data_IF_398085822302
#
_entry.id   IF_398085822302
#
_cell.length_a   1.000
_cell.length_b   1.000
_cell.length_c   1.000
_cell.angle_alpha   90.00
_cell.angle_beta   90.00
_cell.angle_gamma   90.00
#
_symmetry.space_group_name_H-M   'P 1'
#
loop_
_entity.id
_entity.type
_entity.pdbx_description
1 polymer ?
#
# COMPACT_ATOMS: atom_id res chain seq x y z
N UNK A 1 26.65 8.39 -79.74
CA UNK A 1 26.88 9.87 -80.35
C UNK A 1 26.75 10.80 -78.86
N UNK A 2 27.66 11.31 -78.81
CA UNK A 2 27.62 12.19 -77.82
C UNK A 2 27.11 13.30 -78.20
N UNK A 3 27.00 14.69 -77.11
CA UNK A 3 27.61 15.26 -76.65
C UNK A 3 26.43 15.60 -75.55
N UNK A 4 27.51 15.66 -73.82
CA UNK A 4 27.69 16.88 -73.21
C UNK A 4 27.29 17.91 -72.67
N UNK A 5 26.86 18.74 -71.95
CA UNK A 5 27.55 20.12 -71.24
C UNK A 5 26.82 20.08 -69.98
N UNK A 6 27.78 20.21 -69.01
CA UNK A 6 27.78 21.55 -68.11
C UNK A 6 26.98 22.01 -66.93
N UNK A 7 27.14 21.78 -65.80
CA UNK A 7 27.35 22.54 -65.16
C UNK A 7 26.25 24.12 -64.90
N UNK A 8 26.02 23.90 -63.22
CA UNK A 8 26.38 25.36 -62.69
C UNK A 8 26.61 24.92 -61.26
N UNK A 9 27.06 25.31 -60.12
CA UNK A 9 27.41 25.43 -58.78
C UNK A 9 26.66 26.38 -58.55
N UNK A 10 25.65 26.18 -57.20
CA UNK A 10 25.20 27.03 -56.34
C UNK A 10 25.02 26.56 -54.99
N UNK A 11 26.04 27.28 -54.20
CA UNK A 11 26.42 27.36 -53.09
C UNK A 11 25.17 27.65 -52.45
N UNK A 12 24.04 27.19 -51.39
CA UNK A 12 23.61 28.31 -50.55
C UNK A 12 23.47 27.50 -49.01
N UNK A 13 24.21 28.04 -48.61
CA UNK A 13 24.51 28.11 -46.88
C UNK A 13 23.03 28.53 -46.48
N UNK A 14 21.90 27.45 -46.00
CA UNK A 14 21.18 27.96 -45.22
C UNK A 14 21.18 26.86 -43.69
N UNK A 15 21.58 28.12 -42.90
CA UNK A 15 21.59 28.02 -41.81
C UNK A 15 20.61 27.50 -40.93
N UNK A 16 20.45 26.20 -40.23
CA UNK A 16 19.87 25.49 -39.76
C UNK A 16 19.89 26.10 -38.00
N UNK A 17 18.98 26.89 -37.38
CA UNK A 17 18.91 27.58 -36.33
C UNK A 17 18.02 26.49 -35.55
N UNK A 18 18.24 25.34 -34.85
CA UNK A 18 17.53 24.67 -34.07
C UNK A 18 17.05 25.57 -32.98
N UNK A 19 15.53 26.27 -33.21
CA UNK A 19 14.75 26.05 -31.94
C UNK A 19 15.11 24.96 -30.90
N UNK A 20 15.78 25.07 -29.99
CA UNK A 20 15.78 24.30 -28.77
C UNK A 20 13.99 24.15 -28.12
N UNK A 21 12.93 23.57 -28.80
CA UNK A 21 12.06 23.56 -28.32
C UNK A 21 12.14 23.42 -26.80
N UNK A 22 12.13 23.49 -25.15
CA UNK A 22 12.39 23.24 -24.11
C UNK A 22 10.87 22.64 -23.89
N UNK A 23 11.08 21.16 -23.96
CA UNK A 23 9.51 20.07 -23.72
C UNK A 23 9.73 20.98 -22.25
N UNK A 24 8.29 21.11 -21.62
CA UNK A 24 8.21 20.63 -20.03
C UNK A 24 8.12 19.53 -19.53
N UNK A 25 8.93 19.30 -18.51
CA UNK A 25 9.65 18.56 -17.86
C UNK A 25 7.95 18.35 -17.15
N UNK A 26 7.13 16.48 -17.50
CA UNK A 26 6.05 16.56 -17.06
C UNK A 26 5.97 16.17 -15.15
N UNK A 27 5.20 16.79 -15.15
CA UNK A 27 5.68 17.34 -13.15
C UNK A 27 5.06 16.04 -13.12
N UNK A 28 5.77 15.31 -11.77
CA UNK A 28 5.16 13.95 -11.09
C UNK A 28 3.65 14.12 -10.92
N UNK A 29 3.45 12.91 -11.43
CA UNK A 29 1.82 12.70 -10.53
C UNK A 29 2.16 13.49 -9.20
N UNK A 30 0.77 13.84 -8.45
CA UNK A 30 0.87 14.09 -6.85
C UNK A 30 1.34 12.46 -6.21
N UNK A 31 1.70 12.21 -5.07
CA UNK A 31 2.28 11.00 -4.74
C UNK A 31 0.28 10.59 -3.67
N UNK A 32 0.04 9.56 -4.52
CA UNK A 32 -1.04 9.12 -4.20
C UNK A 32 -1.20 8.94 -2.57
N UNK A 33 -1.75 10.20 -1.69
CA UNK A 33 -2.24 9.52 -0.55
C UNK A 33 -2.83 8.16 -0.29
N UNK A 34 -1.92 7.26 0.95
CA UNK A 34 -2.21 6.27 1.14
C UNK A 34 -3.83 5.95 1.14
N UNK A 35 -4.80 5.40 0.64
CA UNK A 35 -5.86 4.92 0.70
C UNK A 35 -6.13 4.48 2.33
N UNK A 36 -7.36 5.59 3.17
CA UNK A 36 -7.69 5.07 4.12
C UNK A 36 -8.29 3.56 4.63
N UNK A 37 -7.49 3.14 5.88
CA UNK A 37 -8.09 1.63 5.72
C UNK A 37 -9.48 1.52 6.46
N UNK A 38 -9.70 0.68 5.84
CA UNK A 38 -11.45 0.32 6.08
C UNK A 38 -11.71 -0.17 7.42
N UNK A 39 -10.26 -1.26 7.68
CA UNK A 39 -10.05 -2.00 9.27
C UNK A 39 -8.67 -2.05 9.04
N UNK A 40 -8.07 -1.96 9.99
CA UNK A 40 -6.46 -2.09 10.47
C UNK A 40 -6.21 -2.95 11.65
N UNK A 41 -5.58 -3.95 11.60
CA UNK A 41 -5.48 -5.25 12.43
C UNK A 41 -3.54 -4.87 12.44
N UNK A 42 -3.53 -4.58 13.65
CA UNK A 42 -2.22 -4.60 14.13
C UNK A 42 -1.97 -5.82 14.75
N UNK A 43 -0.34 -6.18 14.72
CA UNK A 43 0.01 -7.07 15.08
C UNK A 43 1.44 -6.51 15.68
N UNK A 44 1.63 -6.60 17.06
CA UNK A 44 2.98 -5.65 18.14
C UNK A 44 3.62 -6.92 18.45
N UNK A 45 4.14 -6.74 19.37
CA UNK A 45 5.67 -7.72 20.17
C UNK A 45 5.77 -7.02 21.40
N UNK A 46 6.14 -8.10 22.34
CA UNK A 46 6.42 -7.20 23.55
C UNK A 46 7.96 -8.12 23.72
N UNK A 47 8.95 -7.89 22.53
CA UNK A 47 10.26 -8.12 22.51
C UNK A 47 10.57 -9.71 21.94
N UNK A 48 9.36 -10.63 21.82
CA UNK A 48 9.51 -11.92 21.19
C UNK A 48 8.62 -11.93 19.88
N UNK A 49 8.80 -10.98 19.09
CA UNK A 49 7.53 -11.09 18.03
C UNK A 49 6.62 -11.17 18.52
N UNK A 50 5.71 -11.22 17.13
CA UNK A 50 4.45 -11.18 16.39
C UNK A 50 3.62 -12.31 17.41
N UNK A 51 2.64 -12.61 17.84
CA UNK A 51 1.67 -13.50 17.72
C UNK A 51 1.46 -14.41 16.24
N UNK A 52 2.09 -15.32 15.79
CA UNK A 52 2.60 -15.92 14.57
C UNK A 52 0.92 -16.77 14.49
N UNK A 53 0.72 -17.43 15.28
CA UNK A 53 -0.42 -18.33 15.76
C UNK A 53 -1.68 -17.00 15.17
N UNK A 54 -1.85 -16.23 16.13
CA UNK A 54 -2.97 -15.34 15.64
C UNK A 54 -3.16 -14.81 14.33
N UNK A 55 -1.80 -14.24 13.59
CA UNK A 55 -1.21 -14.27 12.54
C UNK A 55 -2.04 -15.01 11.09
N UNK A 56 -1.70 -16.21 11.06
CA UNK A 56 -2.35 -17.52 10.29
C UNK A 56 -3.93 -17.25 10.61
N UNK A 57 -4.17 -17.41 11.91
CA UNK A 57 -6.14 -17.08 12.11
C UNK A 57 -6.68 -15.96 11.04
N UNK A 58 -5.73 -14.99 11.22
CA UNK A 58 -6.18 -13.84 10.57
C UNK A 58 -6.20 -14.50 8.84
N UNK A 59 -4.92 -14.31 8.88
CA UNK A 59 -4.51 -14.42 6.89
C UNK A 59 -5.72 -15.48 6.54
N UNK A 60 -6.31 -16.67 7.63
CA UNK A 60 -6.79 -17.44 6.69
C UNK A 60 -8.13 -17.20 6.89
N UNK A 61 -8.71 -16.47 7.60
CA UNK A 61 -10.15 -15.68 7.71
C UNK A 61 -10.13 -15.03 6.15
N UNK A 62 -9.42 -14.02 6.59
CA UNK A 62 -9.23 -13.37 5.47
C UNK A 62 -9.09 -13.54 3.80
N UNK A 63 -8.37 -14.79 3.83
CA UNK A 63 -8.58 -15.61 2.41
C UNK A 63 -9.64 -16.25 1.87
N UNK A 64 -10.53 -16.20 2.56
CA UNK A 64 -12.19 -17.14 2.52
C UNK A 64 -13.23 -15.73 2.84
N UNK A 65 -12.47 -14.32 2.94
CA UNK A 65 -13.53 -13.06 2.89
C UNK A 65 -13.67 -12.68 1.87
N UNK A 66 -14.91 -12.60 1.15
CA UNK A 66 -14.97 -11.73 0.02
C UNK A 66 -15.20 -10.07 -0.15
N UNK A 67 -15.81 -10.22 1.11
CA UNK A 67 -15.60 -8.26 1.88
C UNK A 67 -14.70 -7.81 1.28
N UNK A 68 -13.60 -8.36 1.55
CA UNK A 68 -12.29 -7.88 1.45
C UNK A 68 -11.93 -7.83 0.15
N UNK A 69 -11.41 -6.43 -0.39
CA UNK A 69 -11.01 -6.50 -1.58
C UNK A 69 -9.51 -6.50 -2.21
N UNK A 70 -9.18 -5.52 -1.19
CA UNK A 70 -7.81 -5.50 -0.59
C UNK A 70 -6.80 -5.79 0.42
N UNK A 71 -5.88 -6.40 0.86
CA UNK A 71 -5.18 -6.33 2.00
C UNK A 71 -3.62 -5.85 1.79
N UNK A 72 -3.22 -4.66 2.68
CA UNK A 72 -1.75 -4.07 2.53
C UNK A 72 -1.02 -4.00 3.60
N UNK A 73 -0.47 -5.11 3.61
CA UNK A 73 0.44 -5.39 4.79
C UNK A 73 1.69 -4.14 4.79
N UNK A 74 1.94 -3.34 6.00
CA UNK A 74 2.48 -2.73 6.72
C UNK A 74 3.84 -2.85 7.63
N UNK A 75 4.69 -3.34 7.13
CA UNK A 75 5.77 -3.53 8.26
C UNK A 75 6.15 -2.35 8.95
N UNK A 76 6.37 -2.60 10.14
CA UNK A 76 6.63 -1.22 11.86
C UNK A 76 7.49 -1.84 12.63
N UNK A 77 8.41 -0.89 13.38
CA UNK A 77 8.79 -2.07 14.04
C UNK A 77 10.02 -2.22 14.10
N UNK A 78 10.80 -3.50 14.86
CA UNK A 78 11.97 -4.03 15.49
C UNK A 78 11.96 -5.56 15.28
N UNK A 79 10.75 -5.87 15.36
CA UNK A 79 10.09 -7.39 16.45
C UNK A 79 9.39 -7.94 15.32
N UNK A 80 9.43 -7.70 13.71
CA UNK A 80 8.36 -7.97 12.60
C UNK A 80 7.16 -7.52 13.01
N UNK A 81 6.95 -6.82 13.61
CA UNK A 81 5.65 -5.79 14.05
C UNK A 81 5.26 -5.27 12.69
N UNK A 82 3.74 -5.14 12.07
CA UNK A 82 3.35 -4.92 10.74
C UNK A 82 1.68 -4.90 11.38
N UNK A 83 0.96 -4.47 10.40
CA UNK A 83 -0.49 -4.23 10.06
C UNK A 83 -0.73 -4.14 9.19
N UNK A 84 -2.38 -4.63 9.14
CA UNK A 84 -2.98 -5.58 7.63
C UNK A 84 -3.88 -3.98 7.96
N UNK A 85 -3.84 -3.29 6.70
CA UNK A 85 -4.50 -2.42 6.34
C UNK A 85 -5.53 -3.02 5.23
N UNK A 86 -7.14 -2.94 5.69
CA UNK A 86 -8.22 -3.50 4.97
C UNK A 86 -8.69 -2.62 3.99
N UNK A 87 -9.26 -3.12 2.84
CA UNK A 87 -10.24 -2.52 1.85
C UNK A 87 -11.39 -3.51 1.87
N UNK A 88 -12.86 -2.44 2.13
CA UNK A 88 -14.02 -2.96 2.38
C UNK A 88 -14.90 -2.06 2.13
N UNK A 89 -15.51 -2.04 0.80
CA UNK A 89 -16.42 -1.19 0.13
C UNK A 89 -17.86 -0.47 0.81
N UNK A 90 -17.90 -1.08 1.80
CA UNK A 90 -19.11 -1.13 2.65
C UNK A 90 -18.83 -0.83 4.31
N UNK A 91 -19.39 0.08 4.57
CA UNK A 91 -18.77 0.77 6.31
C UNK A 91 -19.93 -0.61 7.46
N UNK A 92 -21.09 -1.07 6.31
CA UNK A 92 -21.27 -2.39 7.45
C UNK A 92 -20.45 -3.45 7.35
N UNK A 93 -20.24 -3.72 5.63
CA UNK A 93 -19.33 -4.85 5.96
C UNK A 93 -17.60 -4.77 6.45
N UNK A 94 -17.72 -3.39 6.76
CA UNK A 94 -16.04 -3.32 7.67
C UNK A 94 -16.47 -3.68 9.15
N UNK A 95 -17.47 -3.24 9.16
CA UNK A 95 -17.61 -3.67 11.06
C UNK A 95 -18.07 -4.91 11.13
N UNK A 96 -18.63 -5.74 9.90
CA UNK A 96 -18.64 -7.39 10.41
C UNK A 96 -17.35 -8.10 10.12
N UNK A 97 -16.29 -7.30 9.46
CA UNK A 97 -15.32 -7.85 9.53
C UNK A 97 -14.04 -7.58 10.55
N UNK A 98 -14.62 -6.26 11.21
CA UNK A 98 -13.57 -5.91 12.41
C UNK A 98 -14.48 -6.40 14.00
N UNK A 99 -15.52 -6.98 13.60
CA UNK A 99 -16.42 -8.07 14.77
C UNK A 99 -15.52 -9.29 15.21
N UNK A 100 -15.83 -10.07 13.67
CA UNK A 100 -15.07 -11.39 13.36
C UNK A 100 -13.36 -11.26 13.50
N UNK A 101 -12.71 -10.50 13.30
CA UNK A 101 -11.17 -10.58 13.40
C UNK A 101 -11.26 -10.14 14.96
N UNK A 102 -11.97 -9.02 15.54
CA UNK A 102 -12.01 -8.70 17.13
C UNK A 102 -12.18 -10.23 18.05
N UNK A 103 -12.93 -10.97 17.51
CA UNK A 103 -13.74 -12.47 18.15
C UNK A 103 -12.26 -13.72 17.87
N UNK A 104 -11.15 -13.31 17.04
CA UNK A 104 -10.09 -14.13 16.65
C UNK A 104 -8.80 -13.55 17.71
N UNK A 105 -8.85 -12.07 18.02
CA UNK A 105 -7.98 -11.57 19.19
C UNK A 105 -7.99 -12.30 20.64
N UNK A 106 -7.31 -12.66 21.20
CA UNK A 106 -7.34 -13.09 22.76
C UNK A 106 -7.43 -11.71 23.62
N UNK A 107 -8.41 -11.85 24.51
CA UNK A 107 -8.55 -10.81 25.51
C UNK A 107 -7.34 -10.69 26.32
N UNK A 108 -6.54 -11.49 26.56
CA UNK A 108 -5.29 -11.49 27.43
C UNK A 108 -4.17 -12.08 26.40
N UNK A 109 -3.01 -11.44 26.44
CA UNK A 109 -1.71 -12.16 26.24
C UNK A 109 -0.44 -11.65 26.72
N UNK A 110 0.47 -12.68 27.09
CA UNK A 110 1.77 -12.56 27.57
C UNK A 110 3.07 -12.65 26.42
N UNK A 111 2.58 -12.85 25.32
CA UNK A 111 3.35 -12.97 23.87
C UNK A 111 3.09 -11.92 23.76
N UNK A 112 2.21 -10.99 22.91
CA UNK A 112 2.30 -10.03 21.97
C UNK A 112 0.83 -9.51 21.92
N UNK A 113 0.89 -7.62 22.12
CA UNK A 113 -0.38 -6.63 21.86
C UNK A 113 -0.79 -7.14 20.43
N UNK A 114 -2.35 -7.08 20.09
CA UNK A 114 -2.77 -7.42 19.14
C UNK A 114 -4.17 -6.56 18.93
N UNK A 115 -4.48 -5.73 17.85
CA UNK A 115 -5.54 -5.48 18.22
C UNK A 115 -6.16 -5.10 16.35
N UNK A 116 -7.79 -4.98 16.32
CA UNK A 116 -8.32 -4.55 15.32
C UNK A 116 -9.10 -3.09 15.49
N UNK A 117 -9.13 -2.39 14.61
CA UNK A 117 -9.41 -0.79 14.55
C UNK A 117 -10.25 -0.68 13.62
N UNK A 118 -11.49 0.55 13.35
CA UNK A 118 -12.04 1.07 12.55
C UNK A 118 -11.61 2.02 12.06
N UNK A 119 -11.43 3.09 11.45
CA UNK A 119 -11.54 4.42 11.29
C UNK A 119 -12.36 5.26 12.39
N UNK A 120 -13.54 4.99 12.87
CA UNK A 120 -14.08 5.55 13.53
C UNK A 120 -13.61 5.89 15.14
N UNK A 121 -12.39 4.85 15.29
CA UNK A 121 -11.90 4.50 16.55
C UNK A 121 -12.34 3.54 17.53
N UNK A 122 -12.73 2.98 16.92
CA UNK A 122 -13.60 1.72 18.13
C UNK A 122 -12.70 0.64 17.37
N UNK A 123 -12.29 0.04 18.74
CA UNK A 123 -10.85 -0.83 18.69
C UNK A 123 -11.07 -1.79 19.66
N UNK A 124 -11.15 -2.95 19.16
CA UNK A 124 -10.59 -4.37 20.00
C UNK A 124 -9.68 -4.69 19.89
N UNK A 125 -8.80 -5.15 21.38
CA UNK A 125 -7.26 -5.05 21.56
C UNK A 125 -7.07 -6.51 22.75
N UNK A 126 -5.85 -6.73 22.42
CA UNK A 126 -5.55 -7.69 23.39
C UNK A 126 -5.23 -7.14 25.03
N UNK A 127 -5.45 -7.51 26.16
CA UNK A 127 -5.26 -6.68 27.25
C UNK A 127 -4.00 -7.19 27.46
N UNK A 128 -2.40 -6.58 28.64
CA UNK A 128 -1.43 -6.79 28.82
C UNK A 128 -1.44 -7.50 29.91
N UNK A 129 -0.85 -8.76 30.47
CA UNK A 129 -1.15 -9.05 32.23
C UNK A 129 -0.74 -8.14 33.01
N UNK A 130 -1.38 -7.74 33.66
CA UNK A 130 -1.24 -6.98 34.36
C UNK A 130 -0.50 -7.10 35.64
N UNK A 131 0.53 -6.63 35.92
CA UNK A 131 1.81 -7.13 36.79
C UNK A 131 1.29 -7.25 38.08
#
# INVERSE_FOLDING_TARGET
>A
MRPAACAIVGLLAAGCASTAVSQPTPTPPPAATPAACSVTVSFGSYGMGVDRALVRQVEAYLADEPRVSKVDRRPHGREDEFDLCLTVAREAAARAVFLRIGALIPARSDRAPSSVSLPSGETIRTQGLSA
#
